data_IF_678962303854
#
_entry.id   IF_678962303854
#
_cell.length_a   1.000
_cell.length_b   1.000
_cell.length_c   1.000
_cell.angle_alpha   90.00
_cell.angle_beta   90.00
_cell.angle_gamma   90.00
#
_symmetry.space_group_name_H-M   'P 1'
#
loop_
_entity.id
_entity.type
_entity.pdbx_description
1 polymer ?
#
# COMPACT_ATOMS: atom_id res chain seq x y z
N UNK A 1 16.23 -28.55 17.89
CA UNK A 1 15.86 -27.07 17.48
C UNK A 1 16.56 -26.82 16.20
N UNK A 2 16.10 -26.25 15.59
CA UNK A 2 16.84 -26.23 13.66
C UNK A 2 17.02 -24.25 13.73
N UNK A 3 17.99 -23.40 13.97
CA UNK A 3 17.23 -22.90 13.85
C UNK A 3 17.40 -21.79 12.41
N UNK A 4 16.72 -20.81 12.60
CA UNK A 4 15.98 -20.44 11.10
C UNK A 4 16.71 -19.95 11.05
N UNK A 5 16.68 -20.11 8.76
CA UNK A 5 17.54 -19.10 8.31
C UNK A 5 17.38 -18.00 8.08
N UNK A 6 18.57 -16.86 8.17
CA UNK A 6 18.21 -15.83 8.26
C UNK A 6 18.32 -15.16 6.64
N UNK A 7 17.51 -14.42 5.98
CA UNK A 7 17.24 -13.75 4.78
C UNK A 7 18.25 -12.39 4.76
N UNK A 8 18.78 -12.09 3.94
CA UNK A 8 19.61 -10.64 3.69
C UNK A 8 18.46 -10.11 2.49
N UNK A 9 18.41 -8.86 2.31
CA UNK A 9 17.99 -7.77 1.04
C UNK A 9 19.37 -7.46 0.56
N UNK A 10 19.09 -7.13 -0.70
CA UNK A 10 19.77 -6.20 -1.50
C UNK A 10 18.80 -5.29 -2.28
N UNK A 11 19.22 -4.03 -2.43
CA UNK A 11 17.74 -3.04 -3.55
C UNK A 11 18.79 -2.79 -4.36
N UNK A 12 18.38 -2.78 -5.40
CA UNK A 12 18.76 -2.51 -6.19
C UNK A 12 18.10 -1.11 -6.97
N UNK A 13 18.42 -0.56 -7.38
CA UNK A 13 17.83 0.94 -7.92
C UNK A 13 18.45 1.24 -9.43
N UNK A 14 17.51 0.57 -10.29
CA UNK A 14 17.57 0.80 -11.69
C UNK A 14 16.21 1.31 -12.21
N UNK A 15 16.87 2.52 -12.78
CA UNK A 15 15.78 3.32 -13.71
C UNK A 15 16.07 2.62 -14.91
N UNK A 16 15.39 1.97 -15.19
CA UNK A 16 15.49 1.12 -16.42
C UNK A 16 14.92 2.21 -17.63
N UNK A 17 15.95 2.65 -18.17
CA UNK A 17 16.49 3.20 -19.67
C UNK A 17 16.35 2.28 -20.20
N UNK A 18 15.38 1.61 -20.86
CA UNK A 18 14.71 0.54 -22.22
C UNK A 18 15.95 1.38 -22.91
N UNK A 19 17.10 0.61 -23.55
CA UNK A 19 18.06 0.67 -24.70
C UNK A 19 16.83 0.10 -25.50
N UNK A 20 15.56 0.66 -26.34
CA UNK A 20 15.10 0.05 -27.13
C UNK A 20 15.67 0.66 -28.36
N UNK A 21 16.28 -0.17 -29.22
CA UNK A 21 16.68 0.23 -30.65
C UNK A 21 15.60 0.26 -31.55
N UNK A 22 15.66 0.97 -31.62
CA UNK A 22 14.16 2.32 -32.80
C UNK A 22 13.46 3.61 -32.23
N UNK A 23 14.39 4.30 -33.24
CA UNK A 23 13.33 5.26 -32.82
C UNK A 23 12.17 6.23 -33.75
N UNK A 24 12.10 6.85 -32.60
CA UNK A 24 11.16 8.38 -32.91
C UNK A 24 11.05 8.95 -32.03
N UNK A 25 11.62 10.60 -32.03
CA UNK A 25 11.11 11.56 -31.13
C UNK A 25 9.47 11.85 -30.73
N UNK A 26 9.31 10.94 -29.46
CA UNK A 26 7.53 11.66 -28.71
C UNK A 26 8.45 11.92 -27.11
N UNK A 27 8.70 13.01 -27.29
CA UNK A 27 9.32 13.80 -25.78
C UNK A 27 8.07 13.17 -24.57
N UNK A 28 8.94 12.22 -24.28
CA UNK A 28 8.54 11.77 -22.76
C UNK A 28 9.30 12.25 -21.94
N UNK A 29 9.30 13.44 -21.24
CA UNK A 29 10.02 14.02 -19.84
C UNK A 29 10.43 13.11 -19.63
N UNK A 30 12.05 12.52 -19.20
CA UNK A 30 12.77 11.14 -18.54
C UNK A 30 11.62 11.58 -17.23
N UNK A 31 11.23 12.64 -16.58
CA UNK A 31 10.67 12.38 -15.28
C UNK A 31 8.95 11.54 -15.17
N UNK A 32 9.07 11.18 -16.55
CA UNK A 32 7.44 10.63 -16.44
C UNK A 32 7.44 8.67 -16.49
N UNK A 33 8.98 8.37 -16.28
CA UNK A 33 9.10 6.67 -16.52
C UNK A 33 8.53 6.57 -14.87
N UNK A 34 7.80 5.27 -14.95
CA UNK A 34 7.82 4.50 -13.63
C UNK A 34 8.80 4.26 -12.87
N UNK A 35 8.85 4.66 -11.29
CA UNK A 35 9.98 4.15 -10.46
C UNK A 35 9.49 2.90 -9.60
N UNK A 36 10.42 1.53 -10.08
CA UNK A 36 9.87 0.63 -9.38
C UNK A 36 11.18 0.39 -8.12
N UNK A 37 10.90 0.10 -6.95
CA UNK A 37 11.63 -0.52 -6.15
C UNK A 37 11.86 -1.87 -6.26
N UNK A 38 13.01 -2.31 -6.56
CA UNK A 38 13.56 -3.75 -6.85
C UNK A 38 14.36 -4.42 -5.99
N UNK A 39 14.24 -5.56 -5.47
CA UNK A 39 14.95 -6.35 -4.42
C UNK A 39 15.41 -7.49 -4.24
N UNK A 40 16.54 -7.83 -4.62
CA UNK A 40 17.14 -9.32 -4.56
C UNK A 40 17.20 -9.95 -2.98
N UNK A 41 16.24 -11.02 -2.51
CA UNK A 41 16.06 -11.86 -1.42
C UNK A 41 17.20 -12.95 -1.52
N UNK A 42 18.19 -13.11 -0.52
CA UNK A 42 19.06 -14.14 -0.82
C UNK A 42 19.20 -14.53 0.63
N UNK A 43 20.00 -15.60 0.71
CA UNK A 43 20.52 -16.21 2.48
C UNK A 43 21.43 -15.82 2.54
N UNK A 44 22.32 -16.17 3.81
CA UNK A 44 23.61 -15.59 4.18
C UNK A 44 24.60 -16.33 3.31
N UNK A 45 24.35 -17.49 2.72
CA UNK A 45 25.35 -18.00 1.57
C UNK A 45 25.07 -17.21 -0.08
N UNK A 46 24.30 -16.56 -0.04
CA UNK A 46 24.16 -15.88 -1.20
C UNK A 46 23.33 -16.45 -2.24
N UNK A 47 22.70 -17.68 -2.22
CA UNK A 47 21.70 -18.21 -2.40
C UNK A 47 20.10 -17.56 -2.85
N UNK A 48 19.84 -17.46 -4.06
CA UNK A 48 18.52 -16.35 -3.91
C UNK A 48 17.11 -17.44 -3.81
N UNK A 49 16.64 -16.98 -2.99
CA UNK A 49 15.25 -17.46 -2.03
C UNK A 49 13.82 -17.15 -3.06
N UNK A 50 13.41 -17.93 -3.81
CA UNK A 50 11.75 -17.51 -3.81
C UNK A 50 11.01 -17.69 -3.56
N UNK A 51 9.51 -17.15 -3.82
CA UNK A 51 8.75 -17.31 -2.92
C UNK A 51 8.83 -16.39 -1.58
N UNK A 52 9.09 -15.22 -1.46
CA UNK A 52 9.31 -14.57 -0.07
C UNK A 52 8.39 -13.41 -0.68
N UNK A 53 7.34 -13.03 0.67
CA UNK A 53 6.34 -12.30 0.78
C UNK A 53 7.31 -11.01 1.59
N UNK A 54 6.67 -10.01 0.81
CA UNK A 54 6.95 -8.73 0.75
C UNK A 54 5.80 -7.81 1.09
N UNK A 55 5.94 -7.26 2.39
CA UNK A 55 5.14 -6.28 3.05
C UNK A 55 5.85 -4.95 3.03
N UNK A 56 4.90 -3.93 4.06
CA UNK A 56 6.15 -2.98 4.28
C UNK A 56 5.48 -2.03 5.42
N UNK A 57 6.04 -1.78 6.49
CA UNK A 57 5.54 -0.70 7.46
C UNK A 57 6.07 1.27 6.93
N UNK A 58 5.11 1.72 7.29
CA UNK A 58 5.39 3.20 7.52
C UNK A 58 4.90 3.82 8.32
N UNK A 59 5.43 5.14 8.28
CA UNK A 59 5.16 6.50 9.54
C UNK A 59 4.45 7.14 8.51
N UNK A 60 3.63 7.80 9.35
CA UNK A 60 2.95 8.96 8.81
C UNK A 60 2.98 10.18 9.29
N UNK A 61 3.10 11.59 8.56
CA UNK A 61 3.93 12.50 9.04
C UNK A 61 2.62 13.49 9.34
N UNK A 62 1.73 13.85 9.74
CA UNK A 62 0.84 14.68 10.72
C UNK A 62 1.33 16.10 9.96
N UNK A 63 0.66 17.29 9.54
CA UNK A 63 0.91 18.33 9.35
C UNK A 63 0.98 18.99 10.52
N UNK A 64 0.24 18.75 11.10
CA UNK A 64 -0.06 19.73 12.89
C UNK A 64 0.80 19.24 13.75
N UNK A 65 1.78 18.24 13.58
CA UNK A 65 2.59 17.63 14.98
C UNK A 65 1.86 16.70 15.97
N UNK A 66 0.66 16.10 15.83
CA UNK A 66 0.10 15.60 16.57
C UNK A 66 0.51 14.10 16.65
N UNK A 67 0.77 12.91 17.48
CA UNK A 67 1.04 11.81 17.72
C UNK A 67 0.13 11.10 17.14
N UNK A 68 0.34 10.07 16.23
CA UNK A 68 -0.07 9.64 15.03
C UNK A 68 -0.63 8.56 15.67
N UNK A 69 -1.70 8.13 15.89
CA UNK A 69 -2.35 7.27 15.78
C UNK A 69 -2.03 5.91 17.07
N UNK A 70 -2.38 6.16 18.04
CA UNK A 70 -2.37 5.49 19.41
C UNK A 70 -3.33 4.37 19.41
N UNK A 71 -4.28 4.41 17.92
CA UNK A 71 -5.03 2.63 18.06
C UNK A 71 -4.91 2.03 17.12
N UNK A 72 -4.46 1.25 16.39
CA UNK A 72 -4.52 0.33 15.56
C UNK A 72 -6.18 -0.37 15.22
N UNK A 73 -6.62 0.81 14.54
CA UNK A 73 -8.02 0.58 14.26
C UNK A 73 -8.30 -0.67 13.01
N UNK A 74 -8.18 -1.87 13.23
CA UNK A 74 -8.44 -3.24 12.14
C UNK A 74 -9.54 -2.78 11.57
N UNK A 75 -10.83 -2.59 12.41
CA UNK A 75 -12.23 -1.84 11.52
C UNK A 75 -12.11 -0.51 10.98
N UNK A 76 -12.24 -0.58 10.00
CA UNK A 76 -13.06 0.58 9.22
C UNK A 76 -14.42 0.50 9.11
N UNK A 77 -14.91 1.78 9.39
CA UNK A 77 -16.52 2.37 9.28
C UNK A 77 -16.40 2.96 7.76
N UNK A 78 -17.25 3.46 6.72
CA UNK A 78 -17.78 3.87 6.03
C UNK A 78 -19.02 4.41 6.19
N UNK A 79 -19.53 5.87 6.25
CA UNK A 79 -20.44 6.63 6.51
C UNK A 79 -21.07 7.30 5.10
N UNK A 80 -22.07 6.87 4.58
CA UNK A 80 -23.01 7.39 2.84
C UNK A 80 -24.35 7.66 3.12
N UNK A 81 -25.03 8.70 2.59
CA UNK A 81 -26.30 8.77 2.31
C UNK A 81 -26.76 8.41 0.89
N UNK A 82 -28.18 7.91 0.90
CA UNK A 82 -28.50 7.55 -0.13
C UNK A 82 -29.70 8.30 -0.24
N UNK A 83 -30.00 9.49 -0.93
CA UNK A 83 -31.49 10.78 -1.42
C UNK A 83 -32.69 9.82 -2.33
N UNK A 84 -32.09 9.00 -2.94
CA UNK A 84 -33.71 8.30 -3.72
C UNK A 84 -33.58 7.09 -3.60
N UNK A 85 -34.34 5.79 -3.27
CA UNK A 85 -34.36 4.73 -4.05
C UNK A 85 -33.27 4.06 -5.06
N UNK A 86 -31.81 3.84 -4.76
CA UNK A 86 -31.03 3.16 -5.87
C UNK A 86 -30.30 2.09 -5.49
N UNK A 87 -29.70 1.49 -6.69
CA UNK A 87 -28.38 0.58 -6.54
C UNK A 87 -27.58 1.16 -6.22
N UNK A 88 -26.99 0.19 -4.98
CA UNK A 88 -25.76 0.91 -3.96
C UNK A 88 -24.44 -0.01 -4.43
N UNK A 89 -23.09 0.11 -4.88
CA UNK A 89 -22.38 -0.69 -5.11
C UNK A 89 -21.03 0.01 -4.04
N UNK A 90 -20.55 -0.65 -2.86
CA UNK A 90 -19.01 -0.32 -2.45
C UNK A 90 -18.14 -0.96 -2.64
N UNK A 91 -16.99 -0.57 -2.72
CA UNK A 91 -16.19 -1.46 -3.54
C UNK A 91 -14.40 -1.03 -2.61
N UNK A 92 -13.90 -2.07 -1.84
CA UNK A 92 -12.65 -1.14 -1.67
C UNK A 92 -11.73 -2.35 -2.55
N UNK A 93 -10.66 -1.13 -2.76
CA UNK A 93 -9.63 -1.80 -4.30
C UNK A 93 -8.29 -0.87 -3.45
N UNK A 94 -7.10 -1.70 -4.04
CA UNK A 94 -5.89 -1.09 -3.77
C UNK A 94 -5.55 0.15 -4.57
N UNK A 95 -4.71 1.22 -3.51
CA UNK A 95 -4.29 1.71 -4.79
C UNK A 95 -3.16 1.37 -5.88
N UNK A 96 -3.68 2.45 -7.03
CA UNK A 96 -2.66 2.12 -7.88
C UNK A 96 -2.55 0.97 -9.46
N UNK A 97 -2.81 -0.29 -8.14
CA UNK A 97 -3.11 -1.14 -9.19
C UNK A 97 -4.48 -1.54 -9.39
N UNK A 98 -5.39 -0.98 -9.11
CA UNK A 98 -6.90 -0.88 -8.60
C UNK A 98 -7.56 -2.51 -8.63
N UNK A 99 -6.73 -3.26 -8.02
CA UNK A 99 -6.79 -4.55 -7.37
C UNK A 99 -8.27 -4.46 -6.43
N UNK A 100 -9.48 -5.12 -7.11
CA UNK A 100 -10.41 -5.10 -5.75
C UNK A 100 -10.07 -6.16 -4.58
N UNK A 101 -10.23 -5.37 -3.75
CA UNK A 101 -10.38 -6.28 -2.40
C UNK A 101 -11.14 -7.02 -1.54
N UNK A 102 -12.02 -6.09 -1.95
CA UNK A 102 -13.48 -6.40 -0.76
C UNK A 102 -14.32 -5.84 -1.81
N UNK A 103 -15.84 -6.62 -2.31
CA UNK A 103 -17.10 -5.57 -2.34
C UNK A 103 -17.78 -5.67 -0.66
N UNK A 104 -18.21 -4.45 -0.22
CA UNK A 104 -18.59 -4.30 0.91
C UNK A 104 -20.37 -4.00 0.83
N UNK A 105 -20.69 -3.69 -0.15
CA UNK A 105 -22.47 -3.79 -0.51
C UNK A 105 -22.68 -3.81 -1.98
N UNK A 106 -23.41 -4.70 -2.84
CA UNK A 106 -24.67 -4.87 -4.06
C UNK A 106 -25.67 -4.83 -3.85
N UNK A 107 -26.59 -3.71 -3.55
CA UNK A 107 -28.19 -4.25 -3.49
C UNK A 107 -28.58 -2.75 -3.80
N UNK A 108 -29.80 -2.84 -3.89
CA UNK A 108 -30.37 -1.87 -3.69
C UNK A 108 -31.35 -0.86 -2.41
N UNK A 109 -31.19 -0.07 -2.06
CA UNK A 109 -31.00 0.82 -1.02
C UNK A 109 -32.03 1.94 -1.26
N UNK A 110 -33.16 2.03 -0.62
CA UNK A 110 -33.96 3.37 -0.17
C UNK A 110 -33.40 4.50 0.15
N UNK A 111 -34.12 5.64 0.59
CA UNK A 111 -33.49 7.02 1.05
C UNK A 111 -32.98 6.85 2.57
N UNK A 112 -31.88 7.72 2.93
CA UNK A 112 -31.72 7.00 4.28
C UNK A 112 -29.89 7.20 4.20
N UNK A 113 -29.46 7.39 5.48
CA UNK A 113 -28.49 7.28 6.10
C UNK A 113 -27.64 5.82 6.04
N UNK A 114 -26.80 5.53 6.22
CA UNK A 114 -25.91 4.25 6.44
C UNK A 114 -24.67 4.34 6.73
N UNK A 115 -24.25 3.08 7.49
CA UNK A 115 -22.74 2.59 7.85
C UNK A 115 -22.58 1.69 7.30
N UNK A 116 -21.39 1.05 6.46
CA UNK A 116 -20.72 0.02 6.82
C UNK A 116 -19.30 -0.35 7.61
N UNK A 117 -19.36 -1.72 8.42
CA UNK A 117 -17.86 -1.52 9.30
C UNK A 117 -17.59 -2.89 8.38
N UNK A 118 -16.09 -2.71 7.79
CA UNK A 118 -15.56 -3.98 7.54
C UNK A 118 -14.44 -4.16 8.49
N UNK A 119 -13.57 -5.27 8.76
CA UNK A 119 -12.04 -5.76 9.09
C UNK A 119 -11.73 -5.91 7.76
N UNK A 120 -10.13 -4.79 8.19
CA UNK A 120 -9.13 -4.81 7.58
C UNK A 120 -7.91 -5.85 8.07
N UNK A 121 -7.95 -6.37 9.08
CA UNK A 121 -7.06 -7.27 9.81
C UNK A 121 -6.33 -8.09 8.47
N UNK A 122 -6.63 -8.61 7.81
CA UNK A 122 -6.66 -9.50 5.86
C UNK A 122 -5.32 -8.65 5.26
N UNK A 123 -5.75 -7.58 5.30
CA UNK A 123 -5.00 -6.21 4.38
C UNK A 123 -3.55 -5.91 4.98
N UNK A 124 -2.93 -6.33 3.60
CA UNK A 124 -1.70 -5.72 4.18
C UNK A 124 -1.21 -3.96 4.19
N UNK A 125 -0.42 -3.25 4.64
CA UNK A 125 -0.70 -2.04 4.87
C UNK A 125 -0.50 -1.49 3.64
N UNK A 126 -1.08 -0.38 3.61
CA UNK A 126 -0.58 0.79 2.29
C UNK A 126 -1.83 1.20 2.34
N UNK A 127 -1.85 1.69 0.91
CA UNK A 127 -2.75 2.62 0.66
C UNK A 127 -4.15 2.06 -0.37
N UNK A 128 -5.23 2.19 -0.05
CA UNK A 128 -6.47 1.52 -0.50
C UNK A 128 -7.64 3.11 -1.00
N UNK A 129 -8.37 2.78 -1.99
CA UNK A 129 -9.71 3.55 -2.44
C UNK A 129 -10.97 2.45 -1.84
N UNK A 130 -12.03 3.00 -1.58
CA UNK A 130 -12.99 2.62 -1.64
C UNK A 130 -13.72 3.64 -2.76
N UNK A 131 -14.56 2.85 -3.72
CA UNK A 131 -15.43 3.27 -4.65
C UNK A 131 -16.63 3.26 -4.26
N UNK A 132 -18.06 3.88 -4.02
CA UNK A 132 -19.32 3.58 -3.95
C UNK A 132 -20.15 4.40 -4.91
N UNK A 133 -20.69 3.67 -5.56
CA UNK A 133 -21.81 3.68 -6.30
C UNK A 133 -23.43 4.18 -5.60
N UNK A 134 -24.23 5.05 -6.25
CA UNK A 134 -25.76 5.82 -5.48
C UNK A 134 -26.16 5.83 -6.77
N UNK A 135 -26.68 5.22 -7.53
CA UNK A 135 -27.70 4.69 -9.03
C UNK A 135 -26.04 5.11 -9.84
N UNK A 136 -26.58 6.65 -10.35
CA UNK A 136 -25.49 7.31 -11.28
C UNK A 136 -24.03 8.44 -10.37
N UNK A 137 -24.15 8.25 -9.28
CA UNK A 137 -22.89 8.97 -8.82
C UNK A 137 -22.67 8.12 -8.17
N UNK A 138 -21.07 8.36 -8.75
CA UNK A 138 -19.76 8.17 -8.13
C UNK A 138 -18.49 8.77 -6.93
N UNK A 139 -18.63 8.52 -5.87
CA UNK A 139 -17.84 8.71 -5.26
C UNK A 139 -16.35 7.84 -4.57
N UNK A 140 -15.58 8.69 -4.75
CA UNK A 140 -14.12 7.78 -4.30
C UNK A 140 -13.33 8.60 -3.39
N UNK A 141 -13.23 7.79 -2.12
CA UNK A 141 -12.35 8.17 -1.23
C UNK A 141 -11.21 7.13 -0.91
N UNK A 142 -9.56 7.93 -0.39
CA UNK A 142 -8.72 7.18 -0.33
C UNK A 142 -8.66 6.89 1.09
N UNK A 143 -7.91 5.87 1.64
CA UNK A 143 -7.30 5.09 3.23
C UNK A 143 -6.29 4.71 3.30
N UNK A 144 -5.78 4.81 4.04
CA UNK A 144 -4.20 4.33 4.74
C UNK A 144 -4.76 3.41 5.85
N UNK A 145 -4.11 2.15 5.30
CA UNK A 145 -4.14 0.82 6.19
C UNK A 145 -2.85 1.11 7.25
N UNK A 146 -2.68 1.15 8.23
CA UNK A 146 -1.41 0.56 8.83
C UNK A 146 -1.38 -0.37 9.86
N UNK A 147 -0.99 -1.94 10.44
CA UNK A 147 -0.76 -2.10 11.14
C UNK A 147 0.39 -3.04 11.65
N UNK A 148 1.09 -2.45 12.73
CA UNK A 148 1.79 -2.59 13.35
C UNK A 148 2.39 -4.28 14.04
N UNK A 149 1.28 -4.78 14.40
CA UNK A 149 1.80 -6.33 15.00
C UNK A 149 2.05 -7.44 13.34
N UNK A 150 3.51 -7.19 13.52
CA UNK A 150 4.20 -8.07 12.76
C UNK A 150 3.88 -9.59 12.44
N UNK A 151 3.39 -10.12 13.19
CA UNK A 151 2.71 -11.57 12.91
C UNK A 151 1.26 -11.61 12.37
N UNK A 152 0.61 -10.33 12.87
CA UNK A 152 -0.65 -10.29 12.05
C UNK A 152 -0.38 -9.92 10.48
N UNK A 153 0.55 -9.28 10.14
CA UNK A 153 0.87 -8.11 8.87
C UNK A 153 1.65 -9.66 8.39
N UNK A 154 2.15 -10.57 8.55
CA UNK A 154 2.63 -10.93 7.50
C UNK A 154 2.01 -12.46 7.61
N UNK A 155 0.69 -12.36 7.90
CA UNK A 155 -0.25 -13.46 7.46
C UNK A 155 -1.45 -12.95 6.30
N UNK A 156 -1.09 -11.38 6.15
CA UNK A 156 -1.84 -11.22 4.96
C UNK A 156 -1.52 -11.40 3.51
N UNK A 157 -2.33 -10.84 2.78
CA UNK A 157 -1.78 -11.24 2.07
C UNK A 157 -0.43 -10.35 1.18
N UNK A 158 0.44 -10.64 0.28
CA UNK A 158 1.52 -9.50 0.46
C UNK A 158 1.29 -8.58 -0.41
N UNK A 159 2.24 -7.48 -0.49
CA UNK A 159 2.24 -6.31 -1.53
C UNK A 159 2.64 -7.04 -2.93
N UNK A 160 3.83 -7.49 -2.83
CA UNK A 160 4.66 -8.90 -3.75
C UNK A 160 5.19 -10.01 -3.01
N UNK A 161 5.48 -10.79 -3.81
CA UNK A 161 6.43 -11.69 -3.45
C UNK A 161 7.45 -12.27 -4.52
N UNK A 162 8.97 -12.42 -3.72
CA UNK A 162 9.70 -12.64 -4.86
C UNK A 162 9.72 -13.81 -5.56
N UNK A 163 10.32 -13.63 -7.01
CA UNK A 163 9.68 -14.59 -8.14
C UNK A 163 11.51 -16.02 -7.91
N UNK A 164 11.39 -16.63 -9.08
CA UNK A 164 12.26 -17.92 -8.75
C UNK A 164 13.72 -17.87 -8.79
N UNK A 165 14.41 -16.31 -9.22
CA UNK A 165 15.54 -15.78 -9.18
C UNK A 165 15.64 -14.89 -7.72
N UNK A 166 14.68 -14.99 -6.96
CA UNK A 166 14.66 -14.34 -5.29
C UNK A 166 14.29 -12.74 -5.74
N UNK A 167 13.58 -12.20 -6.90
CA UNK A 167 14.04 -10.61 -7.14
C UNK A 167 12.57 -10.38 -6.47
N UNK A 168 11.95 -8.87 -6.55
CA UNK A 168 10.64 -8.66 -6.23
C UNK A 168 10.91 -7.17 -7.03
N UNK A 169 9.66 -6.47 -7.10
CA UNK A 169 9.56 -5.37 -8.05
C UNK A 169 8.11 -4.81 -7.52
N UNK A 170 8.27 -3.57 -6.69
CA UNK A 170 7.21 -2.67 -6.67
C UNK A 170 7.59 -1.35 -7.46
N UNK A 171 6.04 -0.94 -7.58
CA UNK A 171 5.88 0.23 -8.33
C UNK A 171 5.84 1.65 -6.99
N UNK A 172 6.79 2.40 -7.48
CA UNK A 172 6.87 3.48 -6.16
C UNK A 172 5.47 4.52 -5.97
N UNK A 173 4.69 3.70 -6.91
CA UNK A 173 3.50 4.54 -6.51
C UNK A 173 2.86 3.94 -5.65
N UNK A 174 2.96 2.38 -5.35
CA UNK A 174 2.08 1.61 -4.58
C UNK A 174 2.08 2.14 -3.15
N UNK A 175 3.24 2.76 -2.77
CA UNK A 175 3.83 3.10 -1.61
C UNK A 175 2.73 4.51 -1.03
N UNK A 176 2.31 5.38 -2.31
CA UNK A 176 1.89 6.46 -2.00
C UNK A 176 2.21 7.76 -1.30
N UNK A 177 3.37 7.80 -1.44
CA UNK A 177 4.66 8.76 -1.06
C UNK A 177 4.43 10.08 -2.12
N UNK A 178 4.59 11.32 -0.93
CA UNK A 178 3.76 12.23 -1.59
C UNK A 178 2.55 12.69 -1.71
N UNK A 179 1.64 11.84 -1.46
CA UNK A 179 0.16 11.92 -1.98
C UNK A 179 -0.78 12.85 -0.14
N UNK A 180 -1.42 13.91 -0.35
CA UNK A 180 -2.09 13.91 1.22
C UNK A 180 -3.24 13.01 1.17
N UNK A 181 -3.35 12.64 2.05
CA UNK A 181 -4.43 12.03 2.95
C UNK A 181 -5.29 12.96 3.98
N UNK A 182 -6.48 12.99 4.19
CA UNK A 182 -7.32 13.95 5.06
C UNK A 182 -7.54 13.22 6.01
N UNK A 183 -7.41 13.62 6.88
CA UNK A 183 -8.05 12.82 8.75
C UNK A 183 -8.93 14.03 9.34
N UNK A 184 -10.05 13.44 9.62
CA UNK A 184 -11.02 14.07 10.26
C UNK A 184 -10.71 13.96 12.00
N UNK A 185 -10.06 14.45 12.50
CA UNK A 185 -10.07 13.81 14.18
C UNK A 185 -10.65 14.32 14.83
N UNK A 186 -11.96 14.96 14.21
CA UNK A 186 -12.61 15.76 15.54
C UNK A 186 -14.14 16.27 14.37
N UNK A 187 -15.17 16.53 14.57
CA UNK A 187 -16.48 16.61 14.08
C UNK A 187 -16.22 18.02 14.07
N UNK A 188 -16.58 19.15 12.83
CA UNK A 188 -16.48 20.45 13.29
C UNK A 188 -14.97 21.24 12.41
N UNK A 189 -13.82 20.52 12.29
CA UNK A 189 -12.74 20.67 12.20
C UNK A 189 -12.23 20.82 10.94
N UNK A 190 -11.34 21.46 10.62
CA UNK A 190 -10.77 21.56 9.34
C UNK A 190 -9.71 20.30 8.90
N UNK A 191 -10.30 19.38 7.92
CA UNK A 191 -9.39 17.81 7.92
C UNK A 191 -7.71 18.29 8.22
N UNK A 192 -7.20 17.56 8.92
CA UNK A 192 -5.50 17.69 9.11
C UNK A 192 -4.94 16.63 7.35
N UNK A 193 -4.05 17.59 6.89
CA UNK A 193 -3.49 16.72 6.12
C UNK A 193 -2.11 15.92 6.28
N UNK A 194 -2.50 14.20 6.30
CA UNK A 194 -1.41 13.55 6.36
C UNK A 194 -0.45 13.17 4.77
N UNK A 195 0.64 12.96 5.10
CA UNK A 195 1.67 12.01 4.12
C UNK A 195 2.63 10.74 4.71
N UNK A 196 2.39 9.88 3.70
CA UNK A 196 3.07 8.89 4.11
C UNK A 196 4.89 9.10 3.42
N UNK A 197 5.26 8.69 4.77
CA UNK A 197 6.83 8.76 4.66
C UNK A 197 7.63 8.30 3.51
N UNK A 198 8.62 8.98 2.80
CA UNK A 198 9.62 8.36 2.37
C UNK A 198 10.46 7.19 2.80
N UNK A 199 10.50 7.50 4.58
CA UNK A 199 11.39 6.20 5.11
C UNK A 199 9.95 5.44 5.52
N UNK A 200 10.10 4.18 5.06
CA UNK A 200 9.48 3.15 5.21
C UNK A 200 10.28 1.96 5.26
N UNK A 201 9.90 0.96 5.86
CA UNK A 201 10.36 -0.53 6.68
C UNK A 201 9.89 -1.24 5.81
N UNK A 202 10.99 -2.58 4.72
CA UNK A 202 10.49 -3.86 4.31
C UNK A 202 10.65 -5.18 4.91
N UNK A 203 9.52 -4.92 4.92
CA UNK A 203 9.12 -6.80 5.81
C UNK A 203 9.13 -7.61 4.76
N UNK A 204 10.32 -8.31 4.89
CA UNK A 204 10.07 -10.06 4.55
C UNK A 204 10.06 -10.82 5.02
N UNK A 205 8.74 -11.88 4.46
CA UNK A 205 8.49 -12.91 5.24
C UNK A 205 9.03 -14.48 4.77
N UNK A 206 9.18 -15.68 5.40
CA UNK A 206 8.68 -16.67 4.41
C UNK A 206 8.94 -17.92 5.60
N UNK A 207 8.08 -18.90 5.18
CA UNK A 207 8.16 -19.87 6.44
C UNK A 207 9.40 -20.83 6.49
N UNK A 208 10.19 -20.94 8.29
CA UNK A 208 11.52 -21.49 7.96
C UNK A 208 12.31 -20.75 8.33
N UNK A 209 11.91 -19.03 7.81
CA UNK A 209 13.21 -17.78 8.16
C UNK A 209 13.12 -17.25 9.28
N UNK A 210 13.71 -16.40 9.48
CA UNK A 210 13.50 -15.16 10.33
C UNK A 210 13.36 -13.87 9.66
N UNK A 211 11.58 -13.56 10.22
CA UNK A 211 11.27 -12.62 9.01
C UNK A 211 12.34 -11.24 9.56
N UNK A 212 12.61 -10.67 8.09
CA UNK A 212 13.67 -9.34 8.11
C UNK A 212 12.83 -8.10 8.34
N UNK A 213 13.03 -6.97 8.85
CA UNK A 213 12.85 -5.99 8.78
C UNK A 213 13.53 -4.56 8.51
N UNK A 214 13.88 -4.17 7.17
CA UNK A 214 14.65 -3.45 7.06
C UNK A 214 14.23 -1.96 6.76
N UNK A 215 14.80 -1.00 7.24
CA UNK A 215 14.57 0.64 6.65
C UNK A 215 15.37 0.67 5.51
N UNK A 216 14.53 1.75 4.81
CA UNK A 216 14.44 2.06 3.32
C UNK A 216 14.23 3.74 3.43
N UNK A 217 14.87 4.47 2.44
CA UNK A 217 14.54 5.43 1.99
C UNK A 217 14.08 5.63 0.66
N UNK A 218 12.12 6.06 0.24
CA UNK A 218 12.55 5.80 -1.03
C UNK A 218 12.56 7.25 -1.15
N UNK A 219 12.98 8.03 -2.35
CA UNK A 219 12.78 9.03 -2.67
C UNK A 219 12.20 9.26 -3.68
N UNK A 220 10.63 9.83 -3.53
CA UNK A 220 9.49 10.31 -4.19
C UNK A 220 9.85 11.01 -5.32
N UNK A 221 10.71 11.74 -5.63
CA UNK A 221 11.35 12.55 -6.94
C UNK A 221 12.34 12.44 -7.37
N UNK A 222 13.43 11.45 -6.91
CA UNK A 222 14.19 11.07 -7.21
C UNK A 222 14.57 9.61 -7.26
N UNK A 223 15.35 8.88 -7.89
CA UNK A 223 16.23 7.32 -7.84
C UNK A 223 16.66 7.44 -6.66
N UNK A 224 15.77 6.41 -5.60
CA UNK A 224 16.16 6.17 -4.33
C UNK A 224 17.72 5.63 -4.57
N UNK A 225 18.17 6.41 -3.43
CA UNK A 225 19.99 5.77 -3.37
C UNK A 225 20.36 4.66 -2.21
N UNK A 226 20.40 3.73 -2.84
CA UNK A 226 21.01 2.75 -1.67
C UNK A 226 22.49 3.19 -1.32
#
# INVERSE_FOLDING_TARGET
>A
MVCPYRLLITIFCIAFSFLGIGCKDNGADPETLPKYLIGQVQDEQGNKIPDVDVHYLFDVNPSSGLHALDNILVTITIHYEVLHPAHVNLKVLRWYTEELIITLIDTEQNAGNYSVSFDAAQMTNGVYFYRLWVGTSVTERRMLLLNTDLPALTSTRPLATSDAQGQFTIANEQFGLGIPFFQTTVPGNVPDTVYVSPAVQIVLHKDGFQTLVQPILIDPFKETRA
#
